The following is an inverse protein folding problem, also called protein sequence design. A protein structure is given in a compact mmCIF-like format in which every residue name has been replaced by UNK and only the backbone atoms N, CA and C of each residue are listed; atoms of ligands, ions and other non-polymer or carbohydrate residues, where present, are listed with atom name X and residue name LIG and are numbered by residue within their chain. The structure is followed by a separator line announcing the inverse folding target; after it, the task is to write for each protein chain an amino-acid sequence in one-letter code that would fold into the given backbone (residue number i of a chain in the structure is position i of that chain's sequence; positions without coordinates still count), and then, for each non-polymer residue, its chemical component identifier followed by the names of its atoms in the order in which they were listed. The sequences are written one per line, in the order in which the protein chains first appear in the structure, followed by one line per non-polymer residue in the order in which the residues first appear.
data_IF_118733598818
#
_entry.id   IF_118733598818
#
_cell.length_a   1.000
_cell.length_b   1.000
_cell.length_c   1.000
_cell.angle_alpha   90.00
_cell.angle_beta   90.00
_cell.angle_gamma   90.00
#
_symmetry.space_group_name_H-M   'P 1'
#
loop_
_entity.id
_entity.type
_entity.pdbx_description
1 polymer ?
#
# COMPACT_ATOMS: atom_id res chain seq x y z
N UNK A 1 -22.54 5.78 -13.29
CA UNK A 1 -20.63 5.62 -13.66
C UNK A 1 -20.94 5.03 -14.96
N UNK A 2 -21.52 4.50 -16.05
CA UNK A 2 -20.91 4.31 -17.24
C UNK A 2 -20.96 5.37 -18.19
N UNK A 3 -22.35 6.42 -17.85
CA UNK A 3 -22.36 7.63 -18.73
C UNK A 3 -21.17 8.60 -18.45
N UNK A 4 -21.04 8.90 -17.10
CA UNK A 4 -20.59 9.91 -16.50
C UNK A 4 -18.78 9.19 -17.32
N UNK A 5 -18.55 8.07 -17.09
CA UNK A 5 -17.06 7.61 -17.38
C UNK A 5 -17.24 7.90 -18.89
N UNK A 6 -18.08 7.34 -19.88
CA UNK A 6 -17.78 8.44 -21.47
C UNK A 6 -17.65 9.51 -21.81
N UNK A 7 -18.64 10.64 -20.71
CA UNK A 7 -18.69 11.86 -21.01
C UNK A 7 -17.20 12.53 -20.48
N UNK A 8 -16.09 12.29 -19.64
CA UNK A 8 -15.14 12.62 -18.89
C UNK A 8 -13.63 11.27 -19.64
N UNK A 9 -13.83 10.58 -19.87
CA UNK A 9 -12.71 9.89 -20.70
C UNK A 9 -13.22 8.90 -21.49
N UNK A 10 -13.87 9.60 -22.67
CA UNK A 10 -14.11 8.69 -23.73
C UNK A 10 -13.01 7.76 -24.04
N UNK A 11 -12.02 7.97 -24.38
CA UNK A 11 -10.90 7.34 -24.80
C UNK A 11 -10.08 6.90 -23.31
N UNK A 12 -10.73 6.28 -22.61
CA UNK A 12 -10.28 5.46 -21.25
C UNK A 12 -9.32 6.66 -20.47
N UNK A 13 -8.80 6.23 -19.42
CA UNK A 13 -8.02 7.23 -18.40
C UNK A 13 -7.45 6.03 -17.42
N UNK A 14 -6.63 6.85 -17.18
CA UNK A 14 -5.62 5.93 -15.79
C UNK A 14 -6.81 6.15 -14.31
N UNK A 15 -6.84 4.77 -13.39
CA UNK A 15 -7.21 4.86 -12.18
C UNK A 15 -7.20 5.95 -11.39
N UNK A 16 -6.09 6.42 -11.51
CA UNK A 16 -6.01 7.77 -10.58
C UNK A 16 -6.35 9.02 -11.05
N UNK A 17 -6.21 9.16 -12.85
CA UNK A 17 -7.23 10.31 -13.00
C UNK A 17 -8.46 10.29 -13.24
N UNK A 18 -9.04 9.03 -13.04
CA UNK A 18 -10.44 9.11 -12.91
C UNK A 18 -11.25 8.79 -11.40
N UNK A 19 -10.41 8.36 -10.63
CA UNK A 19 -10.33 8.69 -9.29
C UNK A 19 -10.75 9.87 -8.70
N UNK A 20 -9.93 11.00 -9.40
CA UNK A 20 -9.62 12.25 -8.98
C UNK A 20 -10.76 12.93 -9.42
N UNK A 21 -11.01 12.68 -10.87
CA UNK A 21 -12.42 12.94 -11.59
C UNK A 21 -13.52 12.93 -10.56
N UNK A 22 -13.57 11.69 -10.03
CA UNK A 22 -14.78 11.14 -9.30
C UNK A 22 -14.54 12.15 -8.13
N UNK A 23 -14.12 12.05 -7.20
CA UNK A 23 -14.07 13.17 -6.12
C UNK A 23 -14.01 14.19 -5.90
N UNK A 24 -13.54 14.86 -7.24
CA UNK A 24 -13.69 16.04 -7.41
C UNK A 24 -15.53 16.43 -7.79
N UNK A 25 -16.26 15.66 -8.44
CA UNK A 25 -17.33 15.59 -8.86
C UNK A 25 -18.21 15.79 -7.39
N UNK A 26 -17.54 15.13 -5.78
CA UNK A 26 -18.55 13.96 -4.90
C UNK A 26 -18.78 13.37 -5.26
N UNK A 27 -18.58 12.30 -6.21
CA UNK A 27 -18.87 10.85 -6.31
C UNK A 27 -18.40 9.71 -5.99
N UNK A 28 -17.91 9.91 -4.38
CA UNK A 28 -17.30 9.17 -3.13
C UNK A 28 -17.28 7.97 -3.58
N UNK A 29 -18.94 7.34 -3.52
CA UNK A 29 -18.86 5.55 -3.56
C UNK A 29 -18.36 4.81 -4.58
N UNK A 30 -18.71 5.72 -6.02
CA UNK A 30 -17.83 5.22 -7.32
C UNK A 30 -16.42 5.63 -6.87
N UNK A 31 -16.12 6.21 -6.51
CA UNK A 31 -14.43 6.37 -6.39
C UNK A 31 -14.11 5.29 -5.05
N UNK A 32 -14.37 4.90 -4.69
CA UNK A 32 -14.79 3.70 -3.48
C UNK A 32 -14.55 1.99 -4.33
N UNK A 33 -15.67 2.19 -5.02
CA UNK A 33 -16.04 0.80 -5.96
C UNK A 33 -14.97 0.69 -7.10
N UNK A 34 -14.79 2.02 -7.63
CA UNK A 34 -13.46 1.81 -8.44
C UNK A 34 -12.05 1.18 -8.18
N UNK A 35 -11.70 1.78 -6.69
CA UNK A 35 -10.91 0.94 -6.05
C UNK A 35 -10.62 -0.19 -5.74
N UNK A 36 -11.62 -0.59 -5.17
CA UNK A 36 -11.56 -2.00 -4.94
C UNK A 36 -11.53 -2.76 -6.10
N UNK A 37 -12.08 -2.25 -7.16
CA UNK A 37 -11.87 -2.95 -8.57
C UNK A 37 -10.59 -3.45 -9.00
N UNK A 38 -9.31 -1.70 -8.99
CA UNK A 38 -8.44 -1.43 -9.85
C UNK A 38 -7.03 -2.37 -8.45
N UNK A 39 -7.24 -2.65 -6.70
CA UNK A 39 -6.69 -3.43 -6.36
C UNK A 39 -6.57 -4.82 -6.34
N UNK A 40 -7.80 -5.62 -6.63
CA UNK A 40 -7.87 -6.52 -7.29
C UNK A 40 -7.39 -7.13 -8.10
N UNK A 41 -7.06 -6.56 -9.13
CA UNK A 41 -6.23 -5.89 -10.68
C UNK A 41 -4.59 -5.78 -9.99
N UNK A 42 -4.35 -4.98 -8.91
CA UNK A 42 -3.12 -4.61 -8.52
C UNK A 42 -2.39 -6.02 -7.72
N UNK A 43 -3.02 -6.79 -7.26
CA UNK A 43 -3.16 -8.20 -6.78
C UNK A 43 -2.11 -9.15 -7.38
N UNK A 44 -2.83 -9.01 -8.84
CA UNK A 44 -3.03 -10.19 -9.87
C UNK A 44 -2.06 -9.50 -11.00
N UNK A 45 -1.64 -8.50 -10.90
CA UNK A 45 -0.52 -7.75 -12.05
C UNK A 45 0.81 -6.35 -11.59
N UNK A 46 1.24 -7.30 -11.63
CA UNK A 46 2.43 -5.94 -11.02
C UNK A 46 2.82 -4.54 -12.25
N UNK A 47 2.34 -5.21 -13.86
CA UNK A 47 2.80 -3.92 -14.89
C UNK A 47 1.48 -3.18 -14.39
N UNK A 48 0.55 -3.49 -13.72
CA UNK A 48 -0.43 -2.45 -13.60
C UNK A 48 -0.37 -1.57 -12.12
N UNK A 49 0.29 -2.32 -11.34
CA UNK A 49 1.15 -1.94 -10.16
C UNK A 49 1.70 -0.37 -10.56
N UNK A 50 2.70 -0.60 -11.71
CA UNK A 50 4.30 -0.10 -11.89
C UNK A 50 3.19 1.36 -12.39
N UNK A 51 1.96 1.02 -13.63
CA UNK A 51 1.20 2.01 -14.38
C UNK A 51 0.13 3.01 -13.18
N UNK A 52 0.14 2.83 -12.30
CA UNK A 52 -0.59 3.48 -11.03
C UNK A 52 0.10 4.08 -10.70
N UNK A 53 1.83 3.80 -9.93
CA UNK A 53 2.27 4.59 -9.30
C UNK A 53 3.18 5.87 -10.73
N UNK A 54 3.25 5.65 -11.88
CA UNK A 54 3.34 6.63 -12.78
C UNK A 54 2.25 7.63 -13.02
N UNK A 55 1.20 7.22 -12.76
CA UNK A 55 0.24 7.87 -12.83
C UNK A 55 0.15 9.19 -11.38
N UNK A 56 0.33 8.72 -10.34
CA UNK A 56 0.82 8.99 -9.16
C UNK A 56 1.84 10.12 -9.19
N UNK A 57 3.07 9.83 -10.00
CA UNK A 57 4.07 10.88 -9.99
C UNK A 57 3.69 11.58 -11.39
N UNK A 58 2.92 11.91 -12.01
CA UNK A 58 2.30 12.62 -13.40
C UNK A 58 1.57 13.63 -12.25
N UNK A 59 0.78 13.39 -11.16
CA UNK A 59 0.00 14.22 -10.13
C UNK A 59 1.05 15.37 -9.28
N UNK A 60 2.11 14.46 -9.30
CA UNK A 60 3.10 15.60 -8.38
C UNK A 60 3.74 16.77 -9.57
N UNK A 61 3.57 16.40 -10.78
CA UNK A 61 4.65 17.00 -11.75
C UNK A 61 3.06 18.25 -12.00
N UNK A 62 1.70 18.18 -11.97
CA UNK A 62 1.07 19.39 -12.47
C UNK A 62 1.32 20.45 -10.96
N UNK A 63 1.34 21.32 -12.06
CA UNK A 63 1.36 23.11 -10.91
C UNK A 63 0.32 22.92 -9.93
N UNK A 64 -0.70 22.11 -9.84
CA UNK A 64 -1.23 22.22 -8.17
C UNK A 64 -0.12 23.13 -7.62
N UNK A 65 -0.40 23.05 -6.14
CA UNK A 65 -0.02 23.74 -5.03
C UNK A 65 1.55 22.49 -5.26
N UNK A 66 2.82 23.44 -5.17
CA UNK A 66 3.98 23.07 -4.94
C UNK A 66 4.60 23.47 -3.94
N UNK A 67 5.05 22.31 -2.84
CA UNK A 67 5.52 22.34 -1.38
C UNK A 67 7.10 22.83 -1.84
N UNK A 68 7.24 24.50 -1.91
CA UNK A 68 8.31 24.86 -2.17
C UNK A 68 9.57 24.74 -1.10
N UNK A 69 8.78 24.38 0.47
CA UNK A 69 9.45 24.23 1.51
C UNK A 69 10.49 23.06 2.14
N UNK A 70 11.04 22.92 2.73
CA UNK A 70 11.66 22.08 3.82
C UNK A 70 10.66 21.06 4.38
N UNK A 71 9.76 21.98 4.70
CA UNK A 71 8.56 21.47 6.06
C UNK A 71 7.12 22.17 5.34
N UNK A 72 6.03 21.07 5.09
CA UNK A 72 4.97 21.44 4.80
C UNK A 72 3.98 20.63 5.63
N UNK A 73 2.78 21.65 5.92
CA UNK A 73 1.58 21.33 6.89
C UNK A 73 0.39 21.69 6.27
N UNK A 74 -0.89 20.64 6.44
CA UNK A 74 -1.83 20.67 5.68
C UNK A 74 -3.07 20.47 6.24
N UNK A 75 -4.29 20.82 6.90
CA UNK A 75 -5.30 20.48 7.32
C UNK A 75 -6.43 20.34 6.65
N UNK A 76 -6.46 20.71 5.08
CA UNK A 76 -7.64 21.09 4.35
C UNK A 76 -8.10 19.73 3.86
N UNK A 77 -9.17 19.42 3.81
CA UNK A 77 -10.01 18.47 3.31
C UNK A 77 -10.19 18.16 1.49
N UNK A 78 -9.62 17.08 0.87
CA UNK A 78 -8.72 16.60 -0.31
C UNK A 78 -7.80 18.27 -0.93
N UNK A 79 -6.83 18.64 -0.12
CA UNK A 79 -5.14 18.52 -0.27
C UNK A 79 -5.03 18.01 -1.33
N UNK A 80 -4.39 18.55 -2.61
CA UNK A 80 -3.18 18.19 -3.12
C UNK A 80 -1.81 18.50 -2.84
N UNK A 81 -0.78 17.60 -2.57
CA UNK A 81 0.17 18.13 -3.13
C UNK A 81 1.06 17.24 -3.41
N UNK A 82 2.62 18.01 -4.32
CA UNK A 82 2.95 17.59 -5.31
C UNK A 82 4.26 17.74 -4.68
N UNK A 83 5.30 17.07 -4.27
CA UNK A 83 6.63 17.17 -4.16
C UNK A 83 7.83 16.70 -5.02
N UNK A 84 8.76 17.74 -5.38
CA UNK A 84 9.74 16.72 -6.28
C UNK A 84 11.03 16.85 -5.60
N UNK A 85 11.48 18.16 -4.56
CA UNK A 85 12.27 18.27 -3.59
C UNK A 85 12.53 16.97 -2.74
N UNK A 86 14.02 16.84 -2.77
CA UNK A 86 14.52 16.02 -1.14
C UNK A 86 14.53 16.37 -0.19
N UNK A 87 14.77 15.67 0.87
CA UNK A 87 14.63 16.18 2.21
C UNK A 87 13.22 16.87 2.52
N UNK A 88 12.37 16.86 1.84
CA UNK A 88 11.00 17.28 2.38
C UNK A 88 10.24 16.88 3.40
N UNK A 89 9.74 17.30 4.33
CA UNK A 89 8.61 16.58 5.57
C UNK A 89 7.00 16.95 5.11
N UNK A 90 6.27 16.29 4.78
CA UNK A 90 4.54 16.70 4.35
C UNK A 90 3.88 16.17 5.99
N UNK A 91 3.44 16.87 6.14
CA UNK A 91 2.16 16.47 7.47
C UNK A 91 0.74 16.81 6.73
N UNK A 92 -0.02 16.15 6.81
CA UNK A 92 -1.63 16.55 6.38
C UNK A 92 -2.62 15.50 7.52
N UNK A 93 -3.79 16.64 7.79
CA UNK A 93 -4.61 15.86 8.82
C UNK A 93 -6.37 15.81 8.14
N UNK A 94 -6.38 16.42 6.74
CA UNK A 94 -7.45 16.57 6.11
C UNK A 94 -7.70 15.66 5.43
N UNK A 95 -9.15 15.04 4.86
CA UNK A 95 -10.37 14.08 4.92
C UNK A 95 -9.57 13.60 3.56
N UNK A 96 -9.41 13.09 2.62
CA UNK A 96 -9.05 12.63 0.94
C UNK A 96 -8.12 13.08 0.32
N UNK A 97 -7.10 13.78 1.13
CA UNK A 97 -5.96 14.07 0.83
C UNK A 97 -5.26 13.28 -0.30
N UNK A 98 -4.59 13.83 -0.98
CA UNK A 98 -3.70 13.51 -2.16
C UNK A 98 -2.41 13.68 -2.11
N UNK A 99 -1.33 12.96 -2.15
CA UNK A 99 0.25 13.71 -1.58
C UNK A 99 1.08 12.30 -2.80
N UNK A 100 1.91 13.12 -3.64
CA UNK A 100 2.61 12.46 -4.42
C UNK A 100 3.81 13.24 -4.29
N UNK A 101 4.87 12.16 -4.25
CA UNK A 101 6.37 12.66 -3.83
C UNK A 101 7.36 12.25 -5.08
N UNK A 102 8.34 12.38 -5.52
CA UNK A 102 9.34 12.14 -6.33
C UNK A 102 10.52 12.28 -5.31
N UNK A 103 11.01 13.04 -4.84
CA UNK A 103 11.97 13.47 -3.65
C UNK A 103 12.84 12.32 -3.38
N UNK A 104 14.20 12.26 -2.96
CA UNK A 104 14.98 11.57 -2.44
C UNK A 104 14.74 11.74 -0.63
N UNK A 105 14.37 10.98 0.19
CA UNK A 105 14.34 11.04 1.62
C UNK A 105 13.00 11.78 2.13
N UNK A 106 12.01 11.79 1.09
CA UNK A 106 10.51 12.47 1.90
C UNK A 106 10.20 12.01 3.03
N UNK A 107 9.55 12.45 4.04
CA UNK A 107 8.57 12.11 4.89
C UNK A 107 6.94 12.22 5.05
N UNK A 108 6.64 11.58 4.69
CA UNK A 108 4.78 11.99 5.03
C UNK A 108 4.51 11.40 5.58
N UNK A 109 4.05 12.56 6.74
CA UNK A 109 2.72 11.87 7.47
C UNK A 109 1.38 12.24 7.51
N UNK A 110 0.32 11.41 7.47
CA UNK A 110 -0.95 11.28 7.63
C UNK A 110 -1.24 11.06 8.59
N UNK A 111 -2.94 12.21 8.98
CA UNK A 111 -4.26 11.46 10.03
C UNK A 111 -4.79 11.32 9.69
N UNK A 112 -5.65 12.22 8.05
CA UNK A 112 -6.43 11.86 7.56
C UNK A 112 -7.24 10.39 7.05
N UNK A 113 -8.31 10.27 6.90
CA UNK A 113 -9.25 9.48 6.03
C UNK A 113 -9.36 9.55 4.78
N UNK A 114 -8.93 7.83 4.13
CA UNK A 114 -9.17 8.52 2.83
C UNK A 114 -8.01 8.69 2.02
N UNK A 115 -6.88 9.02 2.73
CA UNK A 115 -5.73 9.47 2.02
C UNK A 115 -4.89 8.91 0.99
N UNK A 116 -4.43 9.44 -0.32
CA UNK A 116 -3.90 9.03 -1.32
C UNK A 116 -1.91 9.45 -1.08
N UNK A 117 -1.33 8.64 -0.98
CA UNK A 117 -0.16 8.36 -1.14
C UNK A 117 0.94 7.79 -1.92
N UNK A 118 2.02 8.78 -2.86
CA UNK A 118 2.41 8.22 -4.14
C UNK A 118 3.51 8.77 -3.45
N UNK A 119 4.47 7.57 -3.37
CA UNK A 119 6.00 8.05 -3.33
C UNK A 119 6.63 7.07 -4.48
N UNK A 120 7.25 7.72 -5.41
CA UNK A 120 8.67 7.39 -6.13
C UNK A 120 10.82 7.37 -6.03
N UNK A 121 10.54 8.47 -5.13
CA UNK A 121 12.01 8.33 -4.50
C UNK A 121 12.30 7.19 -3.31
N UNK A 122 13.43 7.04 -3.86
CA UNK A 122 14.73 6.26 -2.87
C UNK A 122 14.17 6.70 -1.32
N UNK A 123 14.31 5.59 -0.28
CA UNK A 123 14.12 6.12 1.18
C UNK A 123 13.09 6.58 1.42
N UNK A 124 12.18 7.21 1.04
CA UNK A 124 10.57 7.62 0.83
C UNK A 124 10.66 7.14 2.91
N UNK A 125 10.00 8.05 3.81
CA UNK A 125 9.06 7.19 4.89
C UNK A 125 7.97 7.99 4.74
N UNK A 126 6.77 6.97 5.06
CA UNK A 126 5.26 7.21 4.98
C UNK A 126 4.71 6.92 6.38
N UNK A 127 4.49 7.61 7.11
CA UNK A 127 3.24 6.87 8.25
C UNK A 127 1.82 7.44 8.08
N UNK A 128 1.06 6.48 8.28
CA UNK A 128 -0.44 6.84 8.16
C UNK A 128 -1.18 6.32 9.16
N UNK A 129 -2.09 7.28 9.77
CA UNK A 129 -2.91 6.82 11.27
C UNK A 129 -4.22 6.79 10.42
N UNK A 130 -4.70 7.05 9.51
CA UNK A 130 -6.18 7.67 8.79
C UNK A 130 -6.67 6.21 8.54
N UNK A 131 -7.90 6.07 8.89
CA UNK A 131 -8.38 4.78 7.76
C UNK A 131 -8.92 4.90 6.45
N UNK A 132 -9.16 3.25 5.82
CA UNK A 132 -9.06 3.31 4.33
C UNK A 132 -8.16 4.10 3.38
N UNK A 133 -6.98 4.43 3.72
CA UNK A 133 -6.15 5.31 3.47
C UNK A 133 -5.33 4.39 2.14
N UNK A 134 -4.17 4.46 1.03
CA UNK A 134 -4.04 3.93 0.04
C UNK A 134 -2.22 4.62 0.11
N UNK A 135 -1.59 3.49 -0.30
CA UNK A 135 0.14 3.88 0.18
C UNK A 135 0.44 3.17 -1.16
N UNK A 136 1.78 4.15 -1.60
CA UNK A 136 2.20 3.24 -2.85
C UNK A 136 3.53 4.04 -2.55
N UNK A 137 4.45 2.38 -3.12
CA UNK A 137 5.78 3.04 -2.91
C UNK A 137 6.61 2.56 -3.85
N UNK A 138 6.98 3.01 -5.03
CA UNK A 138 7.95 2.72 -6.00
C UNK A 138 9.76 2.71 -5.78
N UNK A 139 9.92 4.00 -4.40
CA UNK A 139 11.16 3.85 -4.22
C UNK A 139 11.83 3.03 -3.52
N UNK A 140 13.29 2.43 -3.66
CA UNK A 140 14.29 1.70 -2.77
C UNK A 140 14.23 1.93 -1.54
N UNK A 141 14.20 0.82 -0.40
CA UNK A 141 14.72 1.43 0.63
C UNK A 141 13.55 2.54 1.52
N UNK A 142 11.98 2.43 1.08
CA UNK A 142 11.41 2.88 1.34
C UNK A 142 10.51 2.37 3.19
N UNK A 143 10.29 2.93 3.84
CA UNK A 143 9.82 2.81 5.29
C UNK A 143 8.13 3.01 5.09
N UNK A 144 7.28 2.42 5.52
CA UNK A 144 5.85 2.42 5.80
C UNK A 144 5.60 2.00 6.91
N UNK A 145 4.76 2.73 7.59
CA UNK A 145 4.03 2.56 8.80
C UNK A 145 2.71 2.87 9.09
N UNK A 146 1.48 1.68 8.98
CA UNK A 146 0.45 2.21 9.71
C UNK A 146 -0.54 1.72 10.40
N UNK A 147 -0.93 2.51 11.08
CA UNK A 147 -1.99 2.02 12.32
C UNK A 147 -3.59 2.44 12.12
N UNK A 148 -3.67 2.72 10.86
CA UNK A 148 -5.37 2.78 10.60
C UNK A 148 -5.69 1.78 9.67
N UNK A 149 -6.82 1.04 10.37
CA UNK A 149 -7.88 -0.03 9.38
C UNK A 149 -8.39 0.44 8.16
N UNK A 150 -8.46 -0.83 7.18
CA UNK A 150 -8.85 -0.43 5.69
C UNK A 150 -7.35 -0.16 5.06
N UNK A 151 -6.48 -0.38 5.21
CA UNK A 151 -5.10 0.32 4.28
C UNK A 151 -5.07 -0.59 3.70
N UNK A 152 -4.31 0.19 2.48
CA UNK A 152 -3.87 -0.46 1.40
C UNK A 152 -2.45 -0.14 1.90
N UNK A 153 -1.66 -1.19 1.45
CA UNK A 153 0.18 -0.49 0.99
C UNK A 153 0.41 -1.44 -0.15
N UNK A 154 1.24 -0.51 -1.22
CA UNK A 154 1.78 -1.47 -2.00
C UNK A 154 3.24 -0.97 -2.35
N UNK A 155 4.44 -1.95 -2.33
CA UNK A 155 5.56 -1.20 -2.62
C UNK A 155 6.46 -1.96 -3.88
N UNK A 156 7.02 -1.65 -4.91
CA UNK A 156 7.72 -1.75 -6.23
C UNK A 156 9.35 -1.78 -5.51
N UNK A 157 9.82 -0.83 -5.12
CA UNK A 157 11.10 -0.65 -4.34
C UNK A 157 11.92 -1.91 -3.49
N UNK A 158 13.02 -2.34 -4.05
CA UNK A 158 14.02 -3.17 -3.22
C UNK A 158 13.72 -2.48 -1.94
N UNK A 159 14.33 -3.68 -0.98
CA UNK A 159 14.81 -3.82 0.76
C UNK A 159 13.72 -2.46 1.08
N UNK A 160 12.36 -2.93 1.14
CA UNK A 160 11.19 -1.98 1.32
C UNK A 160 10.91 -2.52 2.79
N UNK A 161 10.66 -1.80 3.73
CA UNK A 161 9.66 -2.11 5.13
C UNK A 161 8.93 -1.63 5.44
N UNK A 162 7.81 -2.36 5.73
CA UNK A 162 6.41 -2.22 5.75
C UNK A 162 5.81 -2.39 7.72
N UNK A 163 5.42 -1.81 8.11
CA UNK A 163 5.40 -2.04 9.14
C UNK A 163 3.55 -1.60 9.48
N UNK A 164 2.76 -2.90 10.04
CA UNK A 164 0.88 -2.28 9.71
C UNK A 164 0.57 -3.08 11.16
N UNK A 165 -0.14 -1.91 11.79
CA UNK A 165 -0.72 -3.05 13.22
C UNK A 165 -2.40 -2.38 12.75
N UNK A 166 -2.74 -2.37 11.39
CA UNK A 166 -4.03 -2.04 11.54
C UNK A 166 -5.05 -3.19 11.21
N UNK A 167 -6.36 -3.37 11.19
CA UNK A 167 -7.01 -4.22 11.03
C UNK A 167 -7.34 -4.42 9.46
N UNK A 168 -7.75 -5.44 8.53
CA UNK A 168 -8.70 -5.54 7.25
C UNK A 168 -7.49 -4.86 6.58
N UNK A 169 -6.36 -4.67 6.52
CA UNK A 169 -5.16 -4.41 5.86
C UNK A 169 -4.72 -5.37 4.89
N UNK A 170 -4.50 -4.68 3.20
CA UNK A 170 -4.15 -4.85 2.34
C UNK A 170 -2.56 -4.51 2.02
N UNK A 171 -1.08 -5.70 2.06
CA UNK A 171 -0.08 -5.16 1.83
C UNK A 171 0.61 -6.52 0.55
N UNK A 172 0.77 -5.92 -0.43
CA UNK A 172 1.48 -5.87 -1.34
C UNK A 172 2.61 -5.08 -1.66
N UNK A 173 4.21 -6.47 -1.88
CA UNK A 173 5.19 -6.14 -1.90
C UNK A 173 5.79 -6.69 -3.06
N UNK A 174 6.51 -6.30 -3.97
CA UNK A 174 7.15 -6.85 -5.11
C UNK A 174 8.27 -6.82 -5.06
N UNK A 175 9.29 -5.96 -4.63
CA UNK A 175 10.64 -5.94 -4.72
C UNK A 175 11.17 -6.83 -4.14
N UNK A 176 12.25 -7.29 -4.45
CA UNK A 176 13.18 -8.34 -3.41
C UNK A 176 13.72 -7.43 -1.78
N UNK A 177 13.98 -8.50 -1.42
CA UNK A 177 14.24 -8.34 0.56
C UNK A 177 13.44 -7.38 0.96
N UNK A 178 12.06 -7.57 0.86
CA UNK A 178 11.52 -6.72 1.83
C UNK A 178 11.15 -7.06 3.13
N UNK A 179 10.75 -6.78 3.74
CA UNK A 179 10.70 -6.73 5.43
C UNK A 179 9.16 -6.54 5.51
N UNK A 180 8.50 -7.46 6.06
CA UNK A 180 6.71 -6.61 5.87
C UNK A 180 7.13 -7.65 7.93
N UNK A 181 6.23 -6.69 8.40
CA UNK A 181 5.39 -7.02 10.31
C UNK A 181 4.14 -6.44 10.49
N UNK A 182 3.43 -7.27 10.56
CA UNK A 182 1.87 -6.93 11.13
C UNK A 182 1.64 -7.12 12.02
N UNK A 183 0.71 -6.79 13.19
CA UNK A 183 -0.07 -6.96 14.17
C UNK A 183 -1.79 -6.69 14.03
N UNK A 184 -2.01 -6.26 12.79
CA UNK A 184 -3.22 -6.48 12.98
C UNK A 184 -3.61 -7.64 12.56
N UNK A 185 -5.24 -7.72 12.56
CA UNK A 185 -6.20 -8.54 12.20
C UNK A 185 -6.46 -9.02 10.81
N UNK A 186 -6.87 -9.89 10.44
CA UNK A 186 -7.64 -9.96 8.60
C UNK A 186 -6.91 -9.69 7.86
N UNK A 187 -5.54 -9.81 8.07
CA UNK A 187 -4.23 -9.01 6.86
C UNK A 187 -4.26 -9.85 5.89
N UNK A 188 -4.36 -9.61 4.48
CA UNK A 188 -3.74 -10.22 3.26
C UNK A 188 -2.59 -9.65 3.02
N UNK A 189 -1.51 -10.83 2.88
CA UNK A 189 -0.05 -10.01 2.37
C UNK A 189 0.69 -10.75 1.29
N UNK A 190 0.95 -9.80 -0.01
CA UNK A 190 1.64 -10.64 -0.56
C UNK A 190 3.30 -9.76 -0.76
N UNK A 191 4.25 -10.82 -0.79
CA UNK A 191 5.01 -10.75 -0.36
C UNK A 191 6.08 -11.43 -1.69
N UNK A 192 6.02 -11.08 -2.89
CA UNK A 192 6.09 -11.82 -4.45
C UNK A 192 7.57 -11.61 -4.08
N UNK A 193 8.22 -10.54 -3.96
CA UNK A 193 9.65 -10.39 -4.26
C UNK A 193 10.25 -11.39 -3.65
N UNK A 194 11.70 -11.44 -4.07
CA UNK A 194 12.88 -12.58 -4.04
C UNK A 194 13.52 -12.28 -2.20
N UNK A 195 13.47 -13.35 -1.59
CA UNK A 195 13.92 -13.10 -0.27
C UNK A 195 13.74 -12.41 1.02
N UNK A 196 12.30 -11.96 0.46
CA UNK A 196 11.23 -11.21 1.82
C UNK A 196 10.81 -11.84 2.62
N UNK A 197 10.81 -10.93 3.55
CA UNK A 197 9.84 -12.03 4.91
C UNK A 197 8.98 -11.28 5.86
N UNK A 198 8.39 -11.89 6.11
CA UNK A 198 6.87 -11.97 6.37
C UNK A 198 7.26 -12.12 8.36
N UNK A 199 6.95 -11.25 8.98
CA UNK A 199 6.62 -11.49 10.44
C UNK A 199 5.06 -10.83 10.69
N UNK A 200 3.62 -11.91 11.59
CA UNK A 200 2.63 -11.28 12.07
C UNK A 200 2.42 -11.99 13.15
N UNK A 201 1.72 -10.76 14.15
CA UNK A 201 1.47 -11.22 15.61
C UNK A 201 -0.37 -11.11 15.00
N UNK A 202 -0.58 -10.69 14.20
CA UNK A 202 -2.17 -10.77 14.35
C UNK A 202 -2.22 -11.78 12.77
N UNK A 203 -4.08 -12.32 13.32
CA UNK A 203 -4.45 -13.14 11.86
C UNK A 203 -4.29 -12.81 10.49
N UNK A 204 -3.50 -13.68 10.02
CA UNK A 204 -3.60 -13.43 8.53
C UNK A 204 -4.15 -14.27 7.60
N UNK A 205 -5.35 -13.95 6.71
CA UNK A 205 -6.06 -14.32 5.96
C UNK A 205 -5.81 -14.80 4.74
N UNK A 206 -4.48 -14.68 4.17
CA UNK A 206 -3.86 -15.07 3.23
C UNK A 206 -2.83 -14.33 3.03
N UNK A 207 -1.46 -14.98 2.91
CA UNK A 207 -0.21 -15.33 2.28
C UNK A 207 -0.04 -15.60 1.08
N UNK A 208 1.42 -14.86 0.13
CA UNK A 208 1.94 -15.31 -0.99
C UNK A 208 3.35 -14.77 -0.68
N UNK A 209 4.27 -16.04 -1.09
CA UNK A 209 5.64 -15.28 -0.37
C UNK A 209 5.95 -15.85 -1.97
N UNK A 210 7.41 -14.86 -2.67
CA UNK A 210 8.35 -15.05 -3.94
C UNK A 210 9.62 -15.81 -3.53
N UNK A 211 9.85 -16.15 -4.65
CA UNK A 211 11.01 -16.89 -4.46
C UNK A 211 12.04 -16.52 -3.53
N UNK A 212 12.44 -17.34 -2.45
CA UNK A 212 13.56 -17.45 -1.27
C UNK A 212 12.85 -17.15 -0.41
N UNK A 213 11.73 -16.33 -0.02
CA UNK A 213 10.18 -15.89 0.76
C UNK A 213 10.40 -16.59 2.02
N UNK A 214 10.20 -15.90 2.86
CA UNK A 214 9.95 -16.55 4.42
C UNK A 214 8.86 -16.27 5.21
N UNK A 215 8.20 -16.56 6.15
CA UNK A 215 6.92 -16.43 6.88
C UNK A 215 6.62 -16.76 8.39
N UNK A 216 6.67 -16.08 8.93
CA UNK A 216 6.40 -16.56 10.57
C UNK A 216 4.71 -16.00 11.06
N UNK A 217 3.86 -16.46 11.11
CA UNK A 217 2.59 -16.51 11.68
C UNK A 217 2.31 -16.90 12.52
N UNK A 218 2.22 -15.46 13.46
CA UNK A 218 1.88 -16.34 15.14
C UNK A 218 0.29 -16.61 15.30
N UNK A 219 0.00 -17.82 16.03
CA UNK A 219 -1.39 -18.02 17.08
C UNK A 219 -0.87 -18.85 18.26
N UNK A 220 -2.00 -19.26 18.92
CA UNK A 220 -2.38 -19.57 20.00
C UNK A 220 -3.00 -21.09 19.64
N UNK A 221 -1.91 -21.73 20.64
CA UNK A 221 -1.96 -23.43 21.10
C UNK A 221 -2.92 -23.39 22.27
N UNK A 222 -3.66 -22.63 22.79
CA UNK A 222 -4.53 -23.00 23.80
C UNK A 222 -3.98 -22.54 25.27
N UNK A 223 -2.59 -22.50 25.21
CA UNK A 223 -1.73 -21.97 26.32
C UNK A 223 -1.02 -20.77 26.63
N UNK A 224 -0.27 -20.68 25.27
CA UNK A 224 0.68 -19.74 24.85
C UNK A 224 0.69 -19.21 23.11
N UNK A 225 1.63 -18.23 22.68
CA UNK A 225 1.39 -17.45 21.48
C UNK A 225 3.09 -18.63 20.87
N UNK A 226 2.43 -19.08 19.73
CA UNK A 226 3.38 -19.57 18.97
C UNK A 226 3.48 -19.14 17.37
N UNK A 227 4.55 -19.77 16.32
CA UNK A 227 4.50 -19.43 15.59
C UNK A 227 4.56 -20.53 14.52
N UNK A 228 3.17 -20.46 13.82
CA UNK A 228 4.12 -21.56 12.40
C UNK A 228 5.11 -20.63 10.98
N UNK A 229 5.93 -21.27 11.16
CA UNK A 229 7.05 -20.86 10.13
C UNK A 229 6.58 -21.77 8.55
N UNK A 230 6.81 -20.47 7.46
CA UNK A 230 6.55 -21.50 5.92
C UNK A 230 8.51 -20.56 5.39
N UNK A 231 8.81 -21.59 4.62
CA UNK A 231 9.96 -21.09 4.01
C UNK A 231 9.43 -21.71 2.27
N UNK A 232 9.65 -21.01 1.63
CA UNK A 232 9.60 -21.38 0.11
C UNK A 232 11.13 -22.21 -0.31
N UNK A 233 10.30 -23.46 -0.99
CA UNK A 233 10.72 -24.45 -1.01
C UNK A 233 10.94 -25.77 0.07
N UNK A 234 10.43 -25.72 1.16
CA UNK A 234 10.17 -25.88 2.25
C UNK A 234 8.53 -26.79 2.54
N UNK A 235 8.98 -27.94 2.53
CA UNK A 235 7.49 -28.62 3.31
C UNK A 235 6.29 -28.11 2.13
N UNK A 236 6.47 -28.39 0.63
CA UNK A 236 5.77 -28.17 -0.09
C UNK A 236 5.36 -26.84 -0.45
N UNK A 237 5.93 -25.28 0.48
CA UNK A 237 5.61 -24.11 0.22
C UNK A 237 6.38 -23.62 -0.97
N UNK A 238 5.64 -23.10 -2.30
CA UNK A 238 5.99 -22.40 -3.55
C UNK A 238 5.76 -21.37 -3.46
N UNK A 239 6.43 -20.65 -4.07
CA UNK A 239 6.51 -19.00 -4.71
C UNK A 239 5.26 -19.19 -5.57
N UNK A 240 4.68 -18.03 -5.14
CA UNK A 240 3.08 -17.37 -5.68
C UNK A 240 2.17 -18.28 -5.91
N UNK A 241 2.21 -19.38 -4.77
CA UNK A 241 1.22 -19.65 -3.99
C UNK A 241 0.63 -19.12 -2.97
N UNK A 242 -1.35 -19.29 -2.67
CA UNK A 242 -1.78 -18.21 -1.91
C UNK A 242 -1.71 -19.54 -0.55
N UNK A 243 -1.38 -19.08 0.52
CA UNK A 243 -1.16 -19.57 1.69
C UNK A 243 -2.10 -19.24 2.81
N UNK A 244 -2.92 -20.28 3.85
CA UNK A 244 -3.32 -19.60 4.98
C UNK A 244 -3.13 -20.73 6.57
N UNK A 245 -3.05 -20.38 7.54
CA UNK A 245 -3.33 -21.26 8.15
C UNK A 245 -4.56 -22.01 8.65
N UNK A 246 -4.63 -23.27 8.86
CA UNK A 246 -5.85 -23.99 9.09
C UNK A 246 -5.89 -24.27 10.69
N UNK A 247 -6.80 -24.94 11.36
CA UNK A 247 -7.34 -24.95 12.76
C UNK A 247 -5.90 -26.24 13.71
N UNK A 248 -5.49 -26.47 12.80
CA UNK A 248 -4.23 -27.31 12.90
C UNK A 248 -3.00 -26.11 13.05
N UNK A 249 -3.00 -24.95 12.61
CA UNK A 249 -2.03 -24.18 12.43
C UNK A 249 -0.63 -24.83 11.24
N UNK A 250 -1.17 -25.29 10.07
CA UNK A 250 -0.81 -25.22 9.49
C UNK A 250 -0.98 -24.80 7.92
N UNK A 251 0.15 -24.91 7.08
CA UNK A 251 0.31 -23.73 5.99
C UNK A 251 -0.42 -24.74 4.78
N UNK A 252 -1.87 -23.91 4.66
CA UNK A 252 -2.69 -24.59 3.39
C UNK A 252 -2.85 -23.80 2.12
N UNK A 253 -2.85 -24.55 1.07
CA UNK A 253 -3.45 -23.34 -0.31
C UNK A 253 -4.59 -23.42 -0.02
N UNK A 254 -4.92 -22.16 -0.62
CA UNK A 254 -6.19 -21.01 -0.34
C UNK A 254 -6.75 -20.54 -1.54
#
# INVERSE_FOLDING_TARGET
MYRWFLRYFPRGGSYADIHHALIEEGYTDWAESLVEYAWKKWLADENFAHQEVSSMQKLATDPGERAFCSQFARSDDHARIGCCEDNVRIATAGYAVQIASMGYSVQIGSVGFNSHIGSSGERARVAVTGNSSRISSAGDSSRIANTGMRVRVCTLGERCHVASNGDLVQIASFGANARIANSGDNVHIIASGENSTVVSTGVVDSIILGPGGSAALAYHDGERVRFAVAIEGENNIRAGVRYRLNEQHQFVEC
#
